data_IF_534311933589
#
_entry.id   IF_534311933589
#
_cell.length_a   1.000
_cell.length_b   1.000
_cell.length_c   1.000
_cell.angle_alpha   90.00
_cell.angle_beta   90.00
_cell.angle_gamma   90.00
#
_symmetry.space_group_name_H-M   'P 1'
#
loop_
_entity.id
_entity.type
_entity.pdbx_description
1 polymer ?
#
# COMPACT_ATOMS: atom_id res chain seq x y z
N UNK A 1 8.93 -1.38 21.46
CA UNK A 1 7.72 -2.23 21.85
C UNK A 1 6.75 -1.59 22.65
N UNK A 2 5.58 -1.67 23.06
CA UNK A 2 4.73 -1.15 23.99
C UNK A 2 5.54 -2.06 25.35
N UNK A 3 5.59 -0.95 26.51
CA UNK A 3 6.38 -1.63 27.69
C UNK A 3 5.46 -1.87 28.54
N UNK A 4 4.51 -3.12 29.15
CA UNK A 4 3.32 -3.01 29.42
C UNK A 4 3.44 -2.72 31.57
N UNK A 5 4.54 -1.54 31.57
CA UNK A 5 5.44 -1.20 33.22
C UNK A 5 4.06 -0.95 33.94
N UNK A 6 2.95 -0.56 33.45
CA UNK A 6 1.88 -0.57 34.37
C UNK A 6 0.94 -1.87 34.72
N UNK A 7 1.52 -3.21 34.35
CA UNK A 7 1.15 -4.38 34.59
C UNK A 7 2.11 -5.37 35.12
N UNK A 8 2.75 -4.48 35.75
CA UNK A 8 3.76 -5.55 36.70
C UNK A 8 2.86 -6.32 37.63
N UNK A 9 2.95 -7.39 37.89
CA UNK A 9 2.19 -8.90 38.47
C UNK A 9 1.21 -9.74 37.82
N UNK A 10 0.71 -8.80 36.40
CA UNK A 10 -0.34 -8.66 36.15
C UNK A 10 -0.43 -9.64 35.07
N UNK A 11 -1.31 -11.32 35.02
CA UNK A 11 -1.30 -11.81 32.93
C UNK A 11 -2.37 -11.30 32.21
N UNK A 12 -2.70 -10.36 32.93
CA UNK A 12 -4.37 -9.52 31.74
C UNK A 12 -4.06 -8.85 30.80
N UNK A 13 -2.47 -8.49 30.52
CA UNK A 13 -1.98 -7.70 29.04
C UNK A 13 -3.50 -7.81 27.68
N UNK A 14 -3.57 -8.74 27.65
CA UNK A 14 -4.44 -9.48 26.29
C UNK A 14 -5.84 -9.30 26.97
N UNK A 15 -6.36 -9.41 27.89
CA UNK A 15 -8.22 -10.01 28.48
C UNK A 15 -8.34 -9.52 29.76
N UNK A 16 -8.22 -8.69 30.63
CA UNK A 16 -8.23 -8.16 31.84
C UNK A 16 -7.90 -6.59 32.31
N UNK A 17 -9.22 -6.31 33.05
CA UNK A 17 -9.02 -5.35 34.19
C UNK A 17 -7.66 -4.64 34.82
N UNK A 18 -7.18 -3.24 34.53
CA UNK A 18 -7.85 -2.27 33.38
C UNK A 18 -7.19 -2.54 32.19
N UNK A 19 -7.97 -2.80 31.44
CA UNK A 19 -7.33 -3.17 29.82
C UNK A 19 -6.42 -1.67 29.42
N UNK A 20 -5.65 -1.75 28.77
CA UNK A 20 -4.49 -0.93 28.21
C UNK A 20 -5.13 -0.07 27.21
N UNK A 21 -5.09 1.19 27.16
CA UNK A 21 -5.70 2.13 26.09
C UNK A 21 -7.03 1.97 25.42
N UNK A 22 -8.01 1.27 26.75
CA UNK A 22 -9.37 0.85 26.17
C UNK A 22 -10.28 2.26 26.42
N UNK A 23 -9.61 3.22 27.25
CA UNK A 23 -10.43 4.41 26.46
C UNK A 23 -10.38 5.48 24.94
N UNK A 24 -9.66 4.32 24.08
CA UNK A 24 -9.70 4.65 22.94
C UNK A 24 -9.31 5.42 22.39
N UNK A 25 -8.67 6.67 22.65
CA UNK A 25 -8.14 7.73 22.35
C UNK A 25 -7.69 8.41 21.34
N UNK A 26 -7.96 9.48 20.45
CA UNK A 26 -7.01 9.69 19.72
C UNK A 26 -5.19 10.24 20.15
N UNK A 27 -5.58 10.70 21.54
CA UNK A 27 -3.92 11.17 22.24
C UNK A 27 -3.18 10.06 22.01
N UNK A 28 -4.10 8.68 22.08
CA UNK A 28 -2.84 7.26 22.38
C UNK A 28 -2.52 7.02 20.84
N UNK A 29 -1.21 6.96 20.91
CA UNK A 29 -0.41 6.95 19.70
C UNK A 29 1.04 6.39 19.64
N UNK A 30 1.44 5.34 18.75
CA UNK A 30 2.48 4.93 18.01
C UNK A 30 3.35 5.92 17.54
N UNK A 31 3.55 6.90 18.74
CA UNK A 31 4.67 8.75 18.40
C UNK A 31 5.82 8.32 18.93
N UNK A 32 6.19 7.26 19.87
CA UNK A 32 7.51 7.33 20.68
C UNK A 32 8.44 6.64 19.83
N UNK A 33 9.98 7.54 19.23
CA UNK A 33 10.66 7.34 19.24
C UNK A 33 11.46 5.81 19.34
N UNK A 34 11.79 5.50 20.43
CA UNK A 34 11.97 4.72 21.09
C UNK A 34 11.84 3.97 22.48
N UNK A 35 11.92 3.45 23.45
CA UNK A 35 11.24 3.10 24.69
C UNK A 35 11.24 3.52 25.89
N UNK A 36 12.49 4.93 25.66
CA UNK A 36 12.39 6.21 27.02
C UNK A 36 11.26 7.02 26.27
N UNK A 37 10.45 7.35 25.13
CA UNK A 37 9.70 7.74 25.03
C UNK A 37 8.23 7.21 25.54
N UNK A 38 8.03 6.08 25.80
CA UNK A 38 7.12 5.25 26.20
C UNK A 38 5.97 6.07 27.29
N UNK A 39 4.73 5.91 27.40
CA UNK A 39 3.86 6.15 28.56
C UNK A 39 2.56 5.62 28.48
N UNK A 40 1.70 6.27 29.33
CA UNK A 40 0.57 5.61 29.48
C UNK A 40 -0.47 5.85 28.35
N UNK A 41 -0.44 6.72 27.00
CA UNK A 41 -0.65 6.99 26.15
C UNK A 41 0.06 7.22 24.52
N UNK A 42 1.54 7.21 25.03
CA UNK A 42 2.72 7.05 23.96
C UNK A 42 2.97 5.50 23.85
N UNK A 43 2.92 4.80 22.82
CA UNK A 43 3.48 3.86 22.48
C UNK A 43 4.10 4.04 21.28
N UNK A 44 5.41 2.79 20.96
CA UNK A 44 6.94 2.86 19.96
C UNK A 44 6.41 2.11 19.22
N UNK A 45 6.26 2.28 17.75
CA UNK A 45 6.08 1.27 16.74
C UNK A 45 6.57 0.35 16.57
N UNK A 46 6.11 -0.82 16.66
CA UNK A 46 6.96 -2.14 17.15
C UNK A 46 7.77 -2.69 15.71
N UNK A 47 7.57 -1.63 14.93
CA UNK A 47 8.73 -2.24 13.48
C UNK A 47 9.66 -1.53 13.61
N UNK A 48 9.78 -0.67 14.42
CA UNK A 48 11.55 -0.25 15.17
C UNK A 48 12.19 -1.36 15.89
N UNK A 49 11.64 -2.85 16.57
CA UNK A 49 12.68 -3.60 16.81
C UNK A 49 13.20 -4.21 15.63
N UNK A 50 12.86 -3.94 14.31
CA UNK A 50 13.33 -4.68 12.72
C UNK A 50 14.80 -3.88 12.54
N UNK A 51 14.25 -2.57 13.00
CA UNK A 51 15.27 -1.43 12.70
C UNK A 51 14.59 0.02 12.01
N UNK A 52 15.50 1.26 12.28
CA UNK A 52 15.06 2.64 12.37
C UNK A 52 14.40 2.62 10.99
N UNK A 53 14.61 2.50 9.69
CA UNK A 53 14.34 2.99 8.61
C UNK A 53 12.87 1.86 9.01
N UNK A 54 12.21 0.72 9.32
CA UNK A 54 11.29 -0.27 9.51
C UNK A 54 10.29 0.80 10.08
N UNK A 55 8.62 0.84 9.91
CA UNK A 55 7.45 1.11 10.42
C UNK A 55 6.32 0.57 9.94
N UNK A 56 5.64 0.64 10.87
CA UNK A 56 3.72 0.26 10.68
C UNK A 56 3.51 1.18 9.27
N UNK A 57 2.51 0.40 8.35
CA UNK A 57 2.06 1.34 7.53
C UNK A 57 1.30 2.18 8.15
N UNK A 58 0.57 3.58 7.30
CA UNK A 58 -0.26 4.52 7.63
C UNK A 58 -1.97 3.98 7.02
N UNK A 59 -2.59 4.21 7.31
CA UNK A 59 -4.15 4.13 6.25
C UNK A 59 -4.13 4.57 5.16
N UNK A 60 -2.81 5.68 5.11
CA UNK A 60 -3.12 5.71 3.38
C UNK A 60 -2.13 5.02 2.55
N UNK A 61 -1.21 4.60 2.97
CA UNK A 61 -0.67 3.55 2.75
C UNK A 61 -0.58 2.15 2.07
N UNK A 62 -1.54 2.04 3.13
CA UNK A 62 -2.52 0.87 3.12
C UNK A 62 -3.59 0.46 2.20
N UNK A 63 -4.21 2.02 1.84
CA UNK A 63 -5.00 2.38 0.32
C UNK A 63 -3.92 2.45 -0.39
N UNK A 64 -2.60 2.77 -0.86
CA UNK A 64 -2.18 2.36 -1.90
C UNK A 64 -1.56 1.26 -1.84
N UNK A 65 -0.97 0.66 -1.22
CA UNK A 65 -0.60 -0.61 -1.60
C UNK A 65 -2.01 -2.12 -1.83
N UNK A 66 -3.52 -1.30 -1.24
CA UNK A 66 -4.86 -2.15 -1.78
C UNK A 66 -4.72 -1.80 -3.44
N UNK A 67 -5.06 -0.31 -3.57
CA UNK A 67 -4.90 -0.27 -5.13
C UNK A 67 -3.99 -0.94 -6.36
N UNK A 68 -2.92 -0.43 -5.47
CA UNK A 68 -1.95 -1.26 -6.82
C UNK A 68 -1.88 -2.36 -6.47
N UNK A 69 -1.64 -3.44 -5.73
CA UNK A 69 -1.67 -5.19 -5.83
C UNK A 69 -3.05 -5.28 -6.07
N UNK A 70 -4.20 -4.90 -6.33
CA UNK A 70 -5.80 -4.94 -6.51
C UNK A 70 -5.93 -6.14 -5.64
N UNK A 71 -5.45 -5.75 -4.21
CA UNK A 71 -5.89 -6.82 -3.03
C UNK A 71 -7.75 -6.40 -2.86
N UNK A 72 -7.99 -7.89 -3.56
CA UNK A 72 -9.80 -7.70 -3.57
C UNK A 72 -10.14 -8.74 -2.55
N UNK A 73 -9.37 -9.67 -2.35
CA UNK A 73 -10.00 -10.79 -1.49
C UNK A 73 -8.51 -11.68 -0.63
N UNK A 74 -8.21 -12.35 0.50
CA UNK A 74 -7.71 -12.82 1.10
C UNK A 74 -6.59 -13.44 -0.13
N UNK A 75 -7.13 -14.41 -0.74
CA UNK A 75 -6.15 -14.90 -1.69
C UNK A 75 -5.25 -13.75 -2.69
N UNK A 76 -5.89 -12.30 -3.06
CA UNK A 76 -4.81 -11.21 -3.75
C UNK A 76 -3.93 -11.00 -2.63
N UNK A 77 -3.94 -10.92 -1.33
CA UNK A 77 -3.73 -10.34 -0.36
C UNK A 77 -2.04 -11.79 -0.15
N UNK A 78 -2.62 -12.57 0.01
CA UNK A 78 -1.55 -13.81 -0.08
C UNK A 78 -0.40 -13.58 -1.53
N UNK A 79 -1.11 -13.50 -2.53
CA UNK A 79 -0.17 -13.18 -4.08
C UNK A 79 0.68 -11.91 -3.62
N UNK A 80 -0.09 -11.09 -3.29
CA UNK A 80 0.81 -9.89 -3.16
C UNK A 80 2.07 -9.98 -2.44
N UNK A 81 2.98 -8.23 -3.21
CA UNK A 81 4.27 -8.93 -2.58
C UNK A 81 4.61 -8.94 -0.70
N UNK A 82 3.61 -8.11 -0.34
CA UNK A 82 3.72 -8.20 1.28
C UNK A 82 3.26 -9.40 1.78
N UNK A 83 3.06 -10.63 1.12
CA UNK A 83 2.06 -11.69 1.53
C UNK A 83 1.62 -11.60 2.56
N UNK A 84 0.30 -11.23 2.58
CA UNK A 84 -0.50 -10.86 3.79
C UNK A 84 -1.83 -12.31 3.85
N UNK A 85 -1.45 -13.12 5.03
CA UNK A 85 -2.44 -14.40 5.22
C UNK A 85 -3.75 -13.41 5.93
N UNK A 86 -4.52 -14.76 5.48
CA UNK A 86 -6.16 -14.61 6.20
C UNK A 86 -5.53 -14.66 7.80
N UNK A 87 -4.90 -14.25 8.36
CA UNK A 87 -4.54 -14.61 10.15
C UNK A 87 -6.00 -14.32 10.63
N UNK A 88 -6.62 -13.27 10.47
CA UNK A 88 -8.36 -13.18 11.47
C UNK A 88 -7.50 -12.38 12.77
N UNK A 89 -8.64 -11.88 13.75
CA UNK A 89 -7.89 -11.36 14.58
C UNK A 89 -8.27 -11.88 16.30
N UNK A 90 -7.68 -11.14 17.12
CA UNK A 90 -8.21 -11.59 18.20
C UNK A 90 -8.96 -10.64 19.07
N UNK A 91 -9.94 -11.08 19.80
CA UNK A 91 -11.07 -10.44 20.85
C UNK A 91 -10.28 -9.95 22.21
N UNK A 92 -10.21 -8.45 22.36
CA UNK A 92 -10.11 -8.41 23.56
C UNK A 92 -10.82 -8.07 24.75
N UNK A 93 -12.01 -9.10 24.68
CA UNK A 93 -13.00 -9.63 26.02
C UNK A 93 -12.19 -10.57 26.78
N UNK A 94 -12.19 -11.64 25.39
CA UNK A 94 -12.05 -13.19 26.10
C UNK A 94 -10.97 -14.13 25.06
N UNK A 95 -10.45 -12.99 24.45
CA UNK A 95 -8.71 -13.32 23.93
C UNK A 95 -9.39 -14.70 22.96
N UNK A 96 -10.38 -14.50 22.14
CA UNK A 96 -10.57 -15.78 21.44
C UNK A 96 -10.26 -15.36 20.41
N UNK A 97 -9.97 -16.24 19.12
CA UNK A 97 -9.35 -16.20 17.88
C UNK A 97 -10.94 -16.42 16.93
N UNK A 98 -10.75 -15.16 15.92
CA UNK A 98 -11.88 -15.22 14.93
C UNK A 98 -11.37 -15.01 13.72
N UNK A 99 -11.57 -15.26 12.76
CA UNK A 99 -11.83 -15.78 11.00
C UNK A 99 -10.46 -16.00 10.66
N UNK A 100 -10.01 -16.86 11.42
CA UNK A 100 -8.84 -17.23 11.54
C UNK A 100 -8.54 -18.22 9.96
N UNK A 101 -7.70 -17.74 8.96
CA UNK A 101 -8.03 -18.52 7.80
C UNK A 101 -8.82 -18.09 6.82
N UNK A 102 -9.82 -17.07 7.20
CA UNK A 102 -10.67 -16.43 6.17
C UNK A 102 -10.49 -15.00 5.72
N UNK A 103 -10.49 -14.52 6.78
CA UNK A 103 -10.20 -12.71 6.96
C UNK A 103 -8.32 -12.44 7.43
N UNK A 104 -8.13 -11.00 6.53
CA UNK A 104 -7.27 -10.34 7.46
C UNK A 104 -7.29 -9.12 7.61
N UNK A 105 -7.06 -8.87 9.00
CA UNK A 105 -6.74 -7.45 9.43
C UNK A 105 -5.15 -7.27 9.80
N UNK A 106 -4.94 -6.22 9.53
CA UNK A 106 -3.28 -5.40 9.61
C UNK A 106 -3.80 -3.69 10.27
N UNK A 107 -3.07 -3.66 11.36
CA UNK A 107 -2.72 -2.42 12.18
C UNK A 107 -2.09 -1.43 11.02
N UNK A 108 -2.57 -0.21 11.25
CA UNK A 108 -1.56 0.87 11.01
C UNK A 108 -1.26 2.06 12.12
N UNK A 109 -0.31 2.73 11.22
CA UNK A 109 0.15 3.71 12.90
C UNK A 109 -0.98 4.59 12.76
N UNK A 110 -2.18 4.60 12.55
CA UNK A 110 -3.31 6.00 12.50
C UNK A 110 -4.23 5.58 14.09
N UNK A 111 -4.49 6.49 14.67
CA UNK A 111 -5.13 6.22 15.98
C UNK A 111 -6.80 6.80 15.17
N UNK A 112 -7.62 6.74 16.23
CA UNK A 112 -9.52 6.87 15.66
C UNK A 112 -10.12 7.22 16.98
N UNK A 113 -11.28 7.58 17.25
CA UNK A 113 -11.98 7.90 18.14
C UNK A 113 -12.59 6.45 18.92
N UNK A 114 -12.28 5.92 18.30
CA UNK A 114 -12.56 3.86 18.60
C UNK A 114 -11.41 3.33 18.87
N UNK A 115 -10.08 3.39 18.73
CA UNK A 115 -8.92 2.65 18.88
C UNK A 115 -8.37 3.60 17.93
N UNK A 116 -7.86 2.16 17.03
CA UNK A 116 -6.56 1.80 16.13
C UNK A 116 -6.96 1.99 14.32
N UNK A 117 -6.44 2.32 13.42
CA UNK A 117 -6.70 1.98 12.12
C UNK A 117 -6.33 0.47 11.54
N UNK A 118 -6.95 0.24 11.22
CA UNK A 118 -6.07 -1.09 10.70
C UNK A 118 -6.93 -1.41 9.27
N UNK A 119 -6.40 -2.16 7.90
CA UNK A 119 -6.83 -3.17 6.78
C UNK A 119 -7.35 -3.91 7.21
N UNK A 120 -8.17 -3.90 6.81
CA UNK A 120 -10.03 -5.13 6.50
C UNK A 120 -9.49 -6.06 5.51
N UNK A 121 -9.37 -7.21 5.27
CA UNK A 121 -9.39 -7.87 4.27
C UNK A 121 -10.30 -9.15 3.94
N UNK A 122 -12.02 -8.53 3.97
CA UNK A 122 -12.46 -9.96 3.23
C UNK A 122 -12.42 -10.48 2.15
N UNK A 123 -13.78 -11.32 2.14
CA UNK A 123 -13.35 -12.44 0.78
C UNK A 123 -13.74 -11.45 -0.71
N UNK A 124 -14.58 -10.46 -0.77
CA UNK A 124 -14.86 -9.18 -1.53
C UNK A 124 -14.49 -8.06 -1.51
N UNK A 125 -14.32 -7.32 -0.29
CA UNK A 125 -14.04 -6.62 -0.07
C UNK A 125 -13.08 -6.01 0.82
N UNK A 126 -11.89 -5.19 0.62
CA UNK A 126 -10.38 -4.78 1.25
C UNK A 126 -11.01 -3.19 1.52
N UNK A 127 -10.63 -2.80 2.91
CA UNK A 127 -10.99 -1.35 3.77
C UNK A 127 -9.81 -1.32 4.54
N UNK A 128 -8.85 -0.46 4.28
CA UNK A 128 -7.62 0.55 4.93
C UNK A 128 -8.28 1.48 5.89
N UNK A 129 -9.57 1.84 5.78
CA UNK A 129 -9.30 2.13 6.68
C UNK A 129 -10.72 2.30 7.91
N UNK A 130 -10.62 0.91 7.97
CA UNK A 130 -11.47 0.11 9.20
C UNK A 130 -10.90 0.68 10.43
N UNK A 131 -11.49 0.09 11.59
CA UNK A 131 -11.52 0.83 13.20
C UNK A 131 -11.72 -0.10 14.45
N UNK A 132 -10.92 -0.65 15.16
CA UNK A 132 -11.48 -0.86 16.44
C UNK A 132 -10.60 -1.15 17.81
N UNK A 133 -11.00 -0.87 18.53
CA UNK A 133 -10.73 -1.20 20.10
C UNK A 133 -9.12 -1.65 20.20
N UNK A 134 -7.89 -1.17 20.50
CA UNK A 134 -6.77 -1.18 20.05
C UNK A 134 -6.10 -2.28 21.09
N UNK A 135 -6.90 -3.23 21.98
CA UNK A 135 -6.94 -4.43 22.79
C UNK A 135 -6.80 -5.55 21.56
N UNK A 136 -7.56 -5.23 20.70
CA UNK A 136 -7.92 -6.30 19.25
C UNK A 136 -6.62 -6.42 18.83
N UNK A 137 -6.42 -8.05 18.83
CA UNK A 137 -5.26 -8.82 17.96
C UNK A 137 -5.67 -8.44 16.58
N UNK A 138 -5.07 -7.74 16.00
CA UNK A 138 -4.96 -7.57 14.49
C UNK A 138 -3.50 -7.85 14.55
N UNK A 139 -2.79 -8.05 13.21
CA UNK A 139 -1.65 -8.00 12.61
C UNK A 139 -1.07 -7.26 12.59
N UNK A 140 0.27 -7.34 13.10
CA UNK A 140 1.44 -6.22 12.30
C UNK A 140 2.30 -6.77 11.05
N UNK A 141 1.81 -5.66 10.31
CA UNK A 141 2.94 -6.07 8.91
C UNK A 141 4.15 -4.64 8.82
N UNK A 142 5.19 -5.15 9.08
CA UNK A 142 6.10 -3.92 8.90
C UNK A 142 6.71 -3.71 7.31
N UNK A 143 6.58 -2.28 7.27
CA UNK A 143 7.23 -1.80 5.78
C UNK A 143 8.68 -1.30 6.20
N UNK A 144 9.58 -1.11 5.20
CA UNK A 144 10.76 -0.26 4.99
C UNK A 144 9.97 0.57 3.92
N UNK A 145 9.90 1.83 4.00
CA UNK A 145 9.67 2.92 2.91
C UNK A 145 11.18 2.67 1.96
N UNK A 146 11.10 2.52 0.55
CA UNK A 146 11.93 3.19 -0.11
C UNK A 146 12.81 4.17 0.12
N UNK A 147 14.10 4.07 0.61
CA UNK A 147 14.74 5.82 -0.49
C UNK A 147 14.88 5.65 -1.85
N UNK A 148 14.13 6.80 -2.53
CA UNK A 148 13.54 7.11 -3.95
C UNK A 148 14.16 6.17 -4.90
N UNK A 149 15.16 5.38 -4.81
CA UNK A 149 15.57 4.38 -5.75
C UNK A 149 15.77 2.88 -5.80
N UNK A 150 14.67 2.42 -5.14
CA UNK A 150 14.54 1.02 -5.10
C UNK A 150 13.22 0.68 -5.93
N UNK A 151 14.12 -0.10 -7.00
CA UNK A 151 13.27 -0.69 -7.93
C UNK A 151 11.79 -1.60 -7.95
N UNK A 152 11.68 -1.96 -6.76
CA UNK A 152 10.23 -2.34 -6.02
C UNK A 152 9.41 -1.26 -6.14
N UNK A 153 9.56 0.12 -6.55
CA UNK A 153 9.04 0.91 -6.65
C UNK A 153 8.56 1.23 -8.36
N UNK A 154 8.97 0.92 -9.15
CA UNK A 154 8.49 0.38 -10.53
C UNK A 154 7.41 -0.73 -10.35
N UNK A 155 7.73 -1.47 -9.80
CA UNK A 155 6.48 -2.14 -9.54
C UNK A 155 5.48 -1.74 -8.95
N UNK A 156 5.87 -1.29 -7.55
CA UNK A 156 4.46 -0.73 -7.07
C UNK A 156 3.93 0.70 -7.90
N UNK A 157 4.11 1.21 -8.88
CA UNK A 157 3.89 2.34 -9.11
C UNK A 157 3.10 1.86 -11.14
N UNK A 158 2.80 0.57 -10.87
CA UNK A 158 1.94 -0.23 -12.20
C UNK A 158 0.84 0.31 -12.45
N UNK A 159 0.52 1.59 -12.14
CA UNK A 159 -1.03 1.40 -12.59
C UNK A 159 -1.04 1.37 -14.12
N UNK A 160 -1.12 0.51 -14.72
CA UNK A 160 -0.27 -0.10 -16.28
C UNK A 160 -0.88 0.57 -17.30
N UNK A 161 0.27 1.46 -17.96
CA UNK A 161 -0.38 1.61 -19.44
C UNK A 161 0.78 0.73 -20.29
N UNK A 162 -0.11 -0.08 -20.56
CA UNK A 162 0.89 -1.48 -21.21
C UNK A 162 0.64 -1.16 -23.17
N UNK A 163 2.21 -0.63 -23.75
CA UNK A 163 2.31 -0.38 -25.24
C UNK A 163 2.43 -2.07 -25.53
N UNK A 164 2.00 -1.80 -26.99
CA UNK A 164 1.66 -2.93 -27.89
C UNK A 164 1.36 -2.74 -29.01
N UNK A 165 1.81 -3.36 -30.21
CA UNK A 165 3.07 -4.47 -29.55
C UNK A 165 4.78 -3.70 -29.58
N UNK A 166 5.34 -4.30 -29.15
CA UNK A 166 6.75 -3.36 -29.16
C UNK A 166 8.09 -4.94 -28.59
N UNK A 167 8.83 -4.71 -30.21
CA UNK A 167 8.55 -3.60 -31.31
C UNK A 167 7.72 -3.66 -31.66
N UNK A 168 6.96 -1.70 -32.28
CA UNK A 168 5.92 -1.54 -33.46
C UNK A 168 6.56 -1.28 -34.43
N UNK A 169 5.21 -1.85 -35.42
CA UNK A 169 5.71 -1.42 -37.08
C UNK A 169 4.52 0.12 -37.55
N UNK A 170 3.24 0.20 -37.42
CA UNK A 170 2.13 0.42 -37.58
C UNK A 170 1.79 1.24 -36.83
N UNK A 171 0.99 0.40 -36.07
CA UNK A 171 -0.33 1.16 -34.92
C UNK A 171 0.74 0.44 -33.72
N UNK A 172 0.37 1.35 -32.53
CA UNK A 172 0.91 1.39 -31.24
C UNK A 172 -0.31 1.39 -30.33
N UNK A 173 -0.95 -0.06 -29.41
CA UNK A 173 -2.12 0.32 -29.10
C UNK A 173 -1.60 0.73 -27.24
N UNK A 174 -2.60 1.02 -26.52
CA UNK A 174 -2.33 1.40 -25.08
C UNK A 174 -3.66 0.97 -24.35
N UNK A 175 -3.49 -0.37 -23.81
CA UNK A 175 -3.83 -0.32 -22.93
C UNK A 175 -3.70 0.28 -21.14
N UNK A 176 -4.61 1.23 -20.67
CA UNK A 176 -4.08 1.81 -19.63
C UNK A 176 -5.37 1.82 -18.33
N UNK A 177 -5.02 1.99 -16.96
CA UNK A 177 -5.94 1.79 -16.11
C UNK A 177 -6.97 2.61 -15.46
N UNK A 178 -6.75 3.89 -16.34
CA UNK A 178 -7.51 5.23 -16.27
C UNK A 178 -8.14 5.83 -18.04
N UNK A 179 -8.49 6.97 -17.72
CA UNK A 179 -8.76 7.37 -19.32
C UNK A 179 -7.35 8.20 -19.55
N UNK A 180 -6.89 8.51 -20.87
CA UNK A 180 -5.47 8.98 -20.90
C UNK A 180 -6.62 10.52 -21.58
N UNK A 181 -5.35 11.41 -20.67
CA UNK A 181 -5.46 12.86 -20.76
C UNK A 181 -4.70 13.19 -22.07
N UNK A 182 -3.43 13.09 -22.17
CA UNK A 182 -2.62 13.24 -22.96
C UNK A 182 -1.05 11.99 -23.55
N UNK A 183 -0.80 12.40 -25.00
CA UNK A 183 0.50 11.32 -25.13
C UNK A 183 1.23 12.22 -25.71
N UNK A 184 2.65 12.20 -25.66
CA UNK A 184 4.18 12.99 -26.16
C UNK A 184 4.39 11.64 -26.61
N UNK A 185 5.20 11.50 -27.65
CA UNK A 185 6.12 10.66 -28.41
C UNK A 185 7.24 11.51 -28.66
N UNK A 186 8.64 11.01 -28.35
CA UNK A 186 9.82 11.49 -27.97
C UNK A 186 10.97 10.32 -28.94
N UNK A 187 11.34 11.11 -29.83
CA UNK A 187 12.77 9.83 -30.73
C UNK A 187 14.05 10.31 -29.55
N UNK A 188 15.33 9.35 -29.78
CA UNK A 188 16.28 9.35 -29.46
C UNK A 188 17.61 10.51 -29.32
N UNK A 189 16.78 11.84 -30.34
CA UNK A 189 17.48 12.96 -30.29
C UNK A 189 16.76 14.14 -29.38
N UNK A 190 15.73 13.89 -28.58
CA UNK A 190 14.63 14.39 -27.80
C UNK A 190 13.68 15.28 -28.72
N UNK A 191 13.47 14.92 -29.89
CA UNK A 191 12.50 15.82 -31.05
C UNK A 191 11.37 15.47 -30.47
N UNK A 192 10.46 16.08 -30.18
CA UNK A 192 8.62 15.82 -30.04
C UNK A 192 8.36 15.14 -31.63
N UNK A 193 7.62 14.17 -31.58
CA UNK A 193 7.10 13.91 -32.83
C UNK A 193 5.89 14.18 -33.20
N UNK A 194 5.01 14.56 -34.18
CA UNK A 194 3.49 14.90 -34.11
C UNK A 194 3.26 13.36 -34.55
N UNK A 195 2.00 13.13 -33.61
CA UNK A 195 1.18 11.70 -33.41
C UNK A 195 -0.17 12.98 -32.91
N UNK A 196 -1.00 11.99 -32.99
CA UNK A 196 -2.23 12.08 -32.66
C UNK A 196 -3.05 10.43 -31.73
N UNK A 197 -3.80 10.91 -30.74
CA UNK A 197 -4.40 9.57 -30.23
C UNK A 197 -5.71 9.18 -30.18
N UNK A 198 -6.01 8.37 -31.26
CA UNK A 198 -7.18 8.06 -31.69
C UNK A 198 -7.22 6.32 -31.11
N UNK A 199 -8.62 5.86 -30.48
CA UNK A 199 -9.18 4.96 -29.68
C UNK A 199 -7.78 4.10 -28.74
N UNK A 200 -7.49 4.89 -28.13
CA UNK A 200 -6.47 4.68 -27.43
C UNK A 200 -5.30 3.95 -27.95
N UNK A 201 -5.02 4.39 -29.65
CA UNK A 201 -3.57 4.11 -30.42
C UNK A 201 -3.37 5.22 -30.74
N UNK A 202 -1.74 4.64 -30.93
CA UNK A 202 -1.05 5.82 -31.70
C UNK A 202 -0.47 5.15 -33.33
N UNK A 203 -0.53 6.36 -34.14
CA UNK A 203 -0.29 5.82 -35.65
C UNK A 203 1.14 6.05 -35.97
N UNK A 204 2.21 5.50 -35.99
CA UNK A 204 3.78 5.32 -35.97
C UNK A 204 4.61 5.18 -37.41
N UNK A 205 3.42 4.34 -38.32
CA UNK A 205 4.04 4.34 -40.01
C UNK A 205 4.45 5.72 -40.38
N UNK A 206 4.15 6.45 -40.24
CA UNK A 206 5.27 7.75 -40.26
C UNK A 206 6.66 8.19 -39.79
N UNK A 207 6.83 7.09 -38.86
CA UNK A 207 8.07 7.56 -38.23
C UNK A 207 9.10 6.73 -38.57
N UNK A 208 10.51 7.24 -38.40
CA UNK A 208 11.71 5.99 -39.04
C UNK A 208 11.63 4.99 -38.13
N UNK A 209 12.42 3.80 -38.33
CA UNK A 209 12.67 2.92 -37.36
C UNK A 209 13.79 3.35 -36.72
N UNK A 210 13.63 3.24 -34.74
CA UNK A 210 14.80 3.57 -33.98
C UNK A 210 13.83 4.03 -32.55
N UNK A 211 14.82 4.14 -31.53
CA UNK A 211 14.33 3.93 -30.20
C UNK A 211 13.06 5.36 -29.58
N UNK A 212 12.59 5.23 -29.36
CA UNK A 212 11.13 5.96 -28.98
C UNK A 212 10.86 6.07 -27.51
N UNK A 213 10.48 7.23 -26.82
CA UNK A 213 9.91 7.69 -25.43
C UNK A 213 8.48 8.33 -25.60
N UNK A 214 7.46 7.19 -24.73
CA UNK A 214 5.93 7.56 -24.70
C UNK A 214 5.65 7.91 -23.59
N UNK A 215 5.33 9.19 -23.16
CA UNK A 215 4.53 10.09 -22.21
C UNK A 215 3.22 9.82 -22.35
N UNK A 216 2.86 9.56 -21.50
CA UNK A 216 0.99 9.10 -21.22
C UNK A 216 0.77 9.96 -19.72
N UNK A 217 0.11 10.54 -19.73
CA UNK A 217 -0.46 11.84 -18.99
C UNK A 217 -2.28 10.93 -18.56
N UNK A 218 -2.56 10.26 -17.58
CA UNK A 218 -3.98 10.28 -17.46
C UNK A 218 -4.96 11.29 -16.56
N UNK A 219 -6.25 10.79 -16.47
CA UNK A 219 -6.87 11.88 -15.80
C UNK A 219 -7.00 11.80 -14.36
N UNK A 220 -6.23 10.85 -13.99
CA UNK A 220 -6.07 10.98 -12.39
C UNK A 220 -4.34 12.21 -11.92
N UNK A 221 -3.86 12.21 -12.69
CA UNK A 221 -2.54 13.49 -12.91
C UNK A 221 -1.69 12.79 -13.29
N UNK A 222 -1.51 11.20 -13.29
CA UNK A 222 -0.27 10.07 -13.25
C UNK A 222 0.62 10.63 -14.73
N UNK A 223 1.20 10.61 -14.46
CA UNK A 223 2.66 10.57 -15.86
C UNK A 223 2.85 9.20 -15.68
N UNK A 224 3.13 8.36 -17.12
CA UNK A 224 3.59 7.12 -17.29
C UNK A 224 4.66 7.32 -18.42
N UNK A 225 6.04 7.14 -18.56
CA UNK A 225 6.99 7.12 -18.77
C UNK A 225 7.59 5.63 -20.18
N UNK A 226 7.17 5.60 -20.89
CA UNK A 226 7.61 3.91 -21.20
C UNK A 226 8.33 3.86 -22.64
N UNK A 227 9.15 2.86 -23.01
CA UNK A 227 10.31 2.30 -24.20
C UNK A 227 9.97 1.69 -25.14
N UNK A 228 9.68 2.45 -26.27
CA UNK A 228 9.33 1.47 -27.57
C UNK A 228 10.39 1.56 -28.43
N UNK A 229 10.58 0.26 -28.98
CA UNK A 229 11.25 -0.01 -30.53
C UNK A 229 10.37 -0.17 -31.53
N UNK A 230 10.59 1.45 -32.92
CA UNK A 230 9.89 1.22 -33.91
C UNK A 230 10.54 0.46 -34.75
N UNK A 231 10.55 -0.47 -35.81
CA UNK A 231 11.14 -0.90 -36.61
C UNK A 231 10.09 -0.68 -37.96
#
# INVERSE_FOLDING_TARGET
MNAPDGLAGTSSFITGSPAWWEVNATTDAWAGKDVTEITNTTGVDPCKAIGPDWRMPSQVEWKTIVSVESITSPSKAYGSSLKLPAAGSRSHVDGTFSFVGKRGYYWSSDPTGIGAKYLYIGATISNAAAGAPKGQGASVRCIKPAASLSTSEIRLKKQVAELYPNPVKDILGITAGSYIETVNVVNAAGQKMKVELSNNSINMSGLNAGLYWVEIKLKNGEIISEKIIKN
#
